data_IF_930051862128
#
_entry.id   IF_930051862128
#
_cell.length_a   1.000
_cell.length_b   1.000
_cell.length_c   1.000
_cell.angle_alpha   90.00
_cell.angle_beta   90.00
_cell.angle_gamma   90.00
#
_symmetry.space_group_name_H-M   'P 1'
#
loop_
_entity.id
_entity.type
_entity.pdbx_description
1 polymer ?
#
# COMPACT_ATOMS: atom_id res chain seq x y z
N UNK A 1 -3.64 -3.02 -18.91
CA UNK A 1 -3.57 -3.80 -17.49
C UNK A 1 -2.84 -4.03 -16.63
N UNK A 2 -2.27 -4.00 -15.35
CA UNK A 2 -1.15 -4.40 -15.60
C UNK A 2 -1.13 -5.98 -15.36
N UNK A 3 0.03 -6.96 -15.71
CA UNK A 3 0.41 -7.94 -16.53
C UNK A 3 1.24 -8.81 -15.48
N UNK A 4 1.02 -10.19 -15.54
CA UNK A 4 1.17 -11.40 -14.57
C UNK A 4 2.65 -11.35 -14.30
N UNK A 5 3.51 -10.82 -14.93
CA UNK A 5 4.64 -10.59 -14.20
C UNK A 5 5.25 -9.69 -13.37
N UNK A 6 4.69 -8.68 -13.77
CA UNK A 6 4.60 -7.36 -13.20
C UNK A 6 3.90 -8.13 -11.92
N UNK A 7 2.57 -8.33 -11.23
CA UNK A 7 2.18 -9.08 -10.67
C UNK A 7 2.77 -9.93 -8.95
N UNK A 8 3.49 -10.61 -9.68
CA UNK A 8 4.49 -11.54 -9.83
C UNK A 8 5.79 -11.17 -8.91
N UNK A 9 6.23 -9.86 -9.33
CA UNK A 9 7.40 -9.25 -9.44
C UNK A 9 7.31 -8.62 -7.82
N UNK A 10 5.93 -7.96 -7.80
CA UNK A 10 5.76 -7.08 -6.70
C UNK A 10 5.16 -8.19 -5.27
N UNK A 11 4.56 -9.26 -5.60
CA UNK A 11 4.64 -10.03 -4.85
C UNK A 11 6.18 -10.86 -3.85
N UNK A 12 7.08 -10.66 -5.05
CA UNK A 12 8.56 -11.11 -4.48
C UNK A 12 8.77 -10.69 -3.25
N UNK A 13 8.38 -9.28 -3.13
CA UNK A 13 8.75 -8.05 -1.97
C UNK A 13 7.83 -8.81 -0.69
N UNK A 14 7.30 -9.49 -0.49
CA UNK A 14 6.53 -10.81 0.63
C UNK A 14 8.03 -11.85 1.17
N UNK A 15 8.66 -12.03 -0.24
CA UNK A 15 9.64 -13.14 0.38
C UNK A 15 11.08 -12.65 1.00
N UNK A 16 11.28 -10.73 0.22
CA UNK A 16 12.54 -10.36 0.88
C UNK A 16 12.59 -10.16 2.29
N UNK A 17 13.23 -11.01 2.78
CA UNK A 17 14.06 -10.39 4.19
C UNK A 17 14.58 -9.56 4.39
N UNK A 18 14.02 -9.13 5.52
CA UNK A 18 14.90 -7.53 6.23
C UNK A 18 15.79 -7.98 7.37
N UNK A 19 16.70 -6.97 7.29
CA UNK A 19 17.42 -7.17 9.18
C UNK A 19 17.88 -9.18 9.23
N UNK A 20 17.93 -9.32 8.26
CA UNK A 20 18.61 -11.25 8.50
C UNK A 20 19.64 -11.32 8.67
N UNK A 21 20.63 -10.44 8.62
CA UNK A 21 21.62 -10.58 9.83
C UNK A 21 21.76 -10.11 11.54
N UNK A 22 20.31 -10.05 11.68
CA UNK A 22 20.25 -9.30 13.30
C UNK A 22 19.32 -10.46 13.96
N UNK A 23 19.13 -10.97 15.20
CA UNK A 23 18.29 -11.68 15.78
C UNK A 23 16.73 -10.40 16.05
N UNK A 24 15.70 -11.10 15.54
CA UNK A 24 14.64 -10.09 15.27
C UNK A 24 13.45 -11.12 15.79
N UNK A 25 12.82 -10.57 16.71
CA UNK A 25 11.36 -10.95 17.06
C UNK A 25 10.00 -11.61 16.02
N UNK A 26 10.29 -10.84 15.33
CA UNK A 26 8.99 -10.39 13.78
C UNK A 26 9.37 -11.20 12.75
N UNK A 27 9.00 -11.68 11.61
CA UNK A 27 9.36 -11.51 10.40
C UNK A 27 9.09 -10.13 9.76
N UNK A 28 10.36 -9.44 9.52
CA UNK A 28 10.44 -8.18 8.86
C UNK A 28 10.61 -8.70 7.00
N UNK A 29 9.62 -7.83 6.61
CA UNK A 29 9.91 -8.00 4.84
C UNK A 29 9.92 -6.65 4.41
N UNK A 30 10.08 -6.88 2.83
CA UNK A 30 10.06 -5.60 2.19
C UNK A 30 8.81 -5.08 1.54
N UNK A 31 8.01 -5.69 1.06
CA UNK A 31 6.76 -4.99 1.07
C UNK A 31 5.93 -4.65 2.00
N UNK A 32 5.84 -5.16 3.80
CA UNK A 32 5.63 -4.37 4.51
C UNK A 32 6.28 -2.86 4.86
N UNK A 33 7.67 -2.53 4.77
CA UNK A 33 8.16 -1.90 5.03
C UNK A 33 7.76 -0.72 4.12
N UNK A 34 8.20 -1.13 2.28
CA UNK A 34 6.77 -0.29 1.24
C UNK A 34 5.96 0.10 2.10
N UNK A 35 4.67 -0.82 1.93
CA UNK A 35 3.91 -0.01 2.26
C UNK A 35 3.95 0.90 3.71
N UNK A 36 4.70 0.59 4.60
CA UNK A 36 4.80 1.74 5.80
C UNK A 36 5.65 2.96 4.77
N UNK A 37 6.49 2.59 4.23
CA UNK A 37 6.80 4.27 3.28
C UNK A 37 5.80 5.20 2.79
N UNK A 38 4.99 4.15 1.88
CA UNK A 38 4.05 5.00 1.41
C UNK A 38 2.77 5.74 2.54
N UNK A 39 2.72 5.21 3.57
CA UNK A 39 1.71 5.68 4.48
C UNK A 39 2.58 7.05 5.18
N UNK A 40 3.96 7.02 5.50
CA UNK A 40 4.57 8.08 6.02
C UNK A 40 4.77 8.92 4.85
N UNK A 41 5.01 8.45 3.67
CA UNK A 41 4.86 10.24 2.86
C UNK A 41 3.98 10.41 2.24
N UNK A 42 2.89 9.95 2.48
CA UNK A 42 1.68 10.40 2.48
C UNK A 42 1.48 11.69 3.55
N UNK A 43 2.04 11.20 4.69
CA UNK A 43 1.71 11.96 6.05
C UNK A 43 2.57 13.34 5.51
N UNK A 44 3.65 12.61 5.51
CA UNK A 44 5.04 14.21 4.89
C UNK A 44 4.12 15.30 3.79
N UNK A 45 3.96 14.41 3.01
CA UNK A 45 3.37 15.05 1.75
C UNK A 45 2.49 16.02 1.78
N UNK A 46 1.14 15.49 2.43
CA UNK A 46 0.10 16.54 2.88
C UNK A 46 0.62 17.61 4.01
N UNK A 47 1.27 17.41 4.79
CA UNK A 47 1.98 18.71 5.48
C UNK A 47 2.88 19.98 5.02
N UNK A 48 3.37 19.44 3.49
CA UNK A 48 4.18 20.03 2.59
C UNK A 48 3.32 21.55 1.55
N UNK A 49 3.85 22.23 1.23
CA UNK A 49 3.34 22.98 0.10
C UNK A 49 3.71 22.39 -1.08
N UNK A 50 2.55 22.66 -2.01
CA UNK A 50 3.35 22.59 -3.77
C UNK A 50 3.66 21.17 -3.74
N UNK A 51 2.81 20.19 -3.34
CA UNK A 51 3.46 18.53 -3.49
C UNK A 51 2.02 17.89 -4.66
N UNK A 52 2.84 17.89 -5.33
CA UNK A 52 2.56 16.62 -6.60
C UNK A 52 2.14 15.04 -5.98
N UNK A 53 1.25 14.57 -5.79
CA UNK A 53 1.19 13.73 -5.10
C UNK A 53 0.64 12.55 -5.98
N UNK A 54 0.92 12.58 -7.35
CA UNK A 54 0.71 11.70 -8.45
C UNK A 54 2.16 11.36 -8.71
N UNK A 55 2.92 11.98 -8.60
CA UNK A 55 4.73 12.20 -8.28
C UNK A 55 5.35 11.36 -7.53
N UNK A 56 4.61 11.51 -6.12
CA UNK A 56 4.73 10.88 -4.94
C UNK A 56 4.58 9.32 -4.65
N UNK A 57 3.30 9.13 -5.82
CA UNK A 57 3.10 7.68 -5.98
C UNK A 57 3.81 7.19 -6.86
N UNK A 58 4.33 7.72 -8.05
CA UNK A 58 4.63 7.16 -8.77
C UNK A 58 6.19 7.01 -8.92
N UNK A 59 6.81 7.72 -7.98
CA UNK A 59 7.99 7.72 -7.31
C UNK A 59 8.35 6.73 -6.37
N UNK A 60 7.48 6.45 -5.53
CA UNK A 60 7.49 5.47 -4.77
C UNK A 60 7.16 3.82 -5.45
N UNK A 61 6.61 3.76 -6.17
CA UNK A 61 6.19 2.60 -7.05
C UNK A 61 7.80 2.87 -7.74
N UNK A 62 8.31 3.19 -8.46
CA UNK A 62 9.30 3.32 -9.32
C UNK A 62 10.38 2.88 -8.36
N UNK A 63 10.61 3.16 -7.39
CA UNK A 63 11.81 2.61 -5.86
C UNK A 63 11.40 1.86 -5.76
N UNK A 64 10.34 1.31 -5.37
CA UNK A 64 9.47 -0.24 -4.61
C UNK A 64 10.31 -1.34 -6.17
N UNK A 65 9.61 -0.96 -7.37
CA UNK A 65 10.07 -2.06 -8.48
C UNK A 65 11.07 -2.20 -8.58
N UNK A 66 11.95 -1.25 -8.48
CA UNK A 66 13.80 -1.24 -8.48
C UNK A 66 14.08 -2.04 -7.73
N UNK A 67 14.08 -1.73 -5.73
CA UNK A 67 14.52 -2.40 -4.72
C UNK A 67 14.35 -3.67 -5.10
N UNK A 68 13.41 -4.33 -5.17
CA UNK A 68 13.09 -5.94 -5.51
C UNK A 68 14.11 -6.21 -6.59
N UNK A 69 14.50 -5.52 -7.60
CA UNK A 69 15.50 -6.10 -8.66
C UNK A 69 17.05 -6.48 -8.08
N UNK A 70 17.02 -5.18 -7.00
CA UNK A 70 18.34 -5.28 -6.33
C UNK A 70 18.77 -5.90 -5.01
N UNK A 71 17.26 -6.79 -4.75
CA UNK A 71 17.64 -7.21 -3.81
C UNK A 71 18.52 -8.31 -3.26
N UNK A 72 18.88 -8.44 -1.92
CA UNK A 72 19.48 -8.91 -1.16
C UNK A 72 21.19 -8.52 -1.84
N UNK A 73 21.40 -7.32 -1.72
CA UNK A 73 22.64 -7.00 -1.40
C UNK A 73 22.69 -5.62 -0.20
N UNK A 74 23.68 -5.47 0.99
CA UNK A 74 23.46 -4.84 1.79
C UNK A 74 23.51 -3.05 1.76
N UNK A 75 22.73 -2.90 2.00
CA UNK A 75 22.59 -1.20 2.00
C UNK A 75 23.87 -0.35 1.69
N UNK A 76 24.69 -0.71 2.59
CA UNK A 76 25.73 -0.19 2.41
C UNK A 76 27.09 -0.49 1.21
N UNK A 77 26.49 -1.20 0.98
CA UNK A 77 27.37 -2.06 -0.40
C UNK A 77 26.34 -1.74 -1.84
N UNK A 78 25.26 -1.56 -1.55
CA UNK A 78 24.57 -0.79 -2.87
C UNK A 78 24.97 0.46 -2.65
N UNK A 79 24.90 1.13 -1.47
CA UNK A 79 25.35 3.04 -2.04
C UNK A 79 26.80 3.13 -2.25
N UNK A 80 27.48 2.09 -2.64
CA UNK A 80 28.53 2.01 -2.74
C UNK A 80 28.78 2.24 -4.19
N UNK A 81 28.12 1.01 -4.79
CA UNK A 81 27.97 0.62 -6.00
C UNK A 81 27.32 1.34 -6.76
N UNK A 82 26.03 2.16 -6.22
CA UNK A 82 25.39 3.49 -7.21
C UNK A 82 26.31 4.06 -6.68
N UNK A 83 27.51 5.11 -5.76
CA UNK A 83 28.05 5.59 -5.92
C UNK A 83 28.80 6.06 -7.18
N UNK A 84 29.53 4.72 -7.50
CA UNK A 84 30.36 4.36 -8.73
C UNK A 84 29.55 3.85 -10.01
N UNK A 85 28.81 3.49 -10.20
CA UNK A 85 28.00 2.40 -11.26
C UNK A 85 26.64 2.95 -11.17
N UNK A 86 26.21 4.06 -11.07
CA UNK A 86 24.94 4.67 -11.39
C UNK A 86 23.80 4.45 -12.20
N UNK A 87 24.96 4.78 -13.36
CA UNK A 87 24.12 4.91 -14.79
C UNK A 87 23.90 2.93 -15.30
N UNK A 88 25.12 2.13 -15.33
CA UNK A 88 24.69 0.82 -15.28
C UNK A 88 23.92 0.02 -14.12
N UNK A 89 23.55 0.64 -12.97
CA UNK A 89 22.89 -0.11 -12.05
C UNK A 89 21.58 0.18 -12.19
N UNK A 90 21.09 1.36 -13.05
CA UNK A 90 19.93 1.66 -13.60
C UNK A 90 19.42 1.49 -14.90
N UNK A 91 20.54 1.24 -15.80
CA UNK A 91 20.33 0.31 -17.29
C UNK A 91 20.09 -1.20 -16.50
N UNK A 92 20.32 -1.54 -15.88
CA UNK A 92 20.30 -3.21 -15.37
C UNK A 92 19.30 -3.31 -14.44
N UNK A 93 18.41 -2.17 -14.13
CA UNK A 93 17.09 -2.53 -13.43
C UNK A 93 16.10 -2.13 -14.54
N UNK A 94 16.18 -1.69 -15.33
CA UNK A 94 15.64 -1.06 -16.59
C UNK A 94 15.81 -2.17 -17.27
N UNK A 95 16.37 -3.67 -18.04
CA UNK A 95 16.47 -4.29 -18.54
C UNK A 95 15.77 -5.29 -17.74
N UNK A 96 15.40 -5.38 -16.38
CA UNK A 96 14.37 -6.78 -15.75
C UNK A 96 13.04 -5.86 -15.96
N UNK A 97 12.42 -4.54 -15.61
CA UNK A 97 11.77 -4.30 -15.25
C UNK A 97 10.76 -3.61 -16.81
N UNK A 98 11.48 -3.26 -17.98
CA UNK A 98 10.44 -3.15 -18.99
C UNK A 98 10.07 -3.77 -19.60
N UNK A 99 10.38 -5.19 -19.91
CA UNK A 99 9.91 -6.31 -20.19
C UNK A 99 8.38 -6.88 -19.42
N UNK A 100 8.12 -6.22 -18.41
CA UNK A 100 7.04 -6.35 -17.24
C UNK A 100 5.81 -4.98 -17.07
N UNK A 101 6.66 -3.64 -17.69
CA UNK A 101 5.63 -2.48 -18.40
C UNK A 101 5.79 -1.61 -19.37
N UNK A 102 6.54 -2.47 -19.86
CA UNK A 102 6.51 -1.64 -21.67
C UNK A 102 4.64 -1.78 -22.45
N UNK A 103 4.07 -2.36 -22.00
CA UNK A 103 2.57 -2.11 -22.93
C UNK A 103 1.97 -1.65 -21.94
N UNK A 104 2.28 -0.59 -20.47
CA UNK A 104 1.84 -0.17 -19.63
C UNK A 104 1.34 1.43 -20.35
N UNK A 105 0.09 2.02 -20.67
CA UNK A 105 -0.17 2.94 -21.03
C UNK A 105 0.47 3.50 -22.88
N UNK A 106 0.56 2.49 -23.49
CA UNK A 106 1.36 2.49 -24.55
C UNK A 106 2.74 3.10 -24.68
N UNK A 107 3.14 2.12 -23.54
CA UNK A 107 4.77 2.93 -23.12
C UNK A 107 4.95 3.99 -21.99
N UNK A 108 3.99 4.97 -21.98
CA UNK A 108 4.21 5.94 -21.25
C UNK A 108 4.37 5.90 -19.87
N UNK A 109 4.05 4.96 -19.39
CA UNK A 109 4.86 4.67 -18.01
C UNK A 109 5.94 3.95 -18.17
N UNK A 110 6.83 3.42 -19.35
CA UNK A 110 7.63 2.86 -19.09
C UNK A 110 8.79 4.68 -19.23
N UNK A 111 8.48 5.48 -20.17
CA UNK A 111 9.00 6.72 -20.34
C UNK A 111 9.28 7.28 -18.83
N UNK A 112 7.90 7.10 -18.17
CA UNK A 112 7.93 8.17 -16.60
C UNK A 112 9.12 7.46 -16.14
N UNK A 113 9.13 6.33 -15.76
CA UNK A 113 10.03 5.07 -15.60
C UNK A 113 11.54 5.18 -15.44
N UNK A 114 11.99 5.53 -16.32
CA UNK A 114 13.16 5.93 -17.29
C UNK A 114 13.77 7.08 -16.36
N UNK A 115 12.90 8.49 -17.36
CA UNK A 115 13.08 9.73 -16.91
C UNK A 115 13.60 9.42 -15.31
N UNK A 116 12.56 9.06 -14.60
CA UNK A 116 12.64 8.90 -12.58
C UNK A 116 13.88 8.57 -12.26
N UNK A 117 14.38 7.28 -12.98
CA UNK A 117 15.85 6.67 -12.67
C UNK A 117 16.72 7.48 -13.08
N UNK A 118 17.05 7.74 -13.81
CA UNK A 118 17.86 8.81 -14.81
C UNK A 118 18.14 10.27 -14.87
N UNK A 119 17.00 10.76 -14.30
CA UNK A 119 16.55 12.20 -13.76
C UNK A 119 16.75 12.83 -12.56
N UNK A 120 17.15 13.84 -12.11
CA UNK A 120 17.17 14.70 -10.94
C UNK A 120 16.14 15.47 -10.54
N UNK A 121 14.89 15.61 -11.45
CA UNK A 121 13.41 15.78 -11.55
C UNK A 121 13.46 15.77 -9.86
N UNK A 122 12.21 16.71 -9.31
CA UNK A 122 11.25 16.30 -7.86
C UNK A 122 11.91 15.79 -7.25
N UNK A 123 13.33 16.89 -7.24
CA UNK A 123 13.59 16.90 -5.81
C UNK A 123 13.03 16.82 -4.39
N UNK A 124 12.22 17.40 -3.96
CA UNK A 124 11.41 17.91 -2.78
C UNK A 124 10.62 16.48 -3.06
N UNK A 125 10.20 15.85 -3.61
CA UNK A 125 9.31 14.62 -3.64
C UNK A 125 10.40 13.32 -3.49
N UNK A 126 10.74 12.92 -3.96
CA UNK A 126 12.34 12.33 -3.51
C UNK A 126 12.55 12.67 -2.57
N UNK A 127 12.82 13.88 -1.70
CA UNK A 127 12.97 13.88 -0.82
C UNK A 127 12.26 13.49 0.53
N UNK A 128 10.99 13.48 0.18
CA UNK A 128 9.87 12.99 1.10
C UNK A 128 10.15 11.35 0.84
N UNK A 129 10.44 11.24 -0.39
CA UNK A 129 10.28 9.43 -0.41
C UNK A 129 11.61 8.68 0.44
N UNK A 130 12.26 9.71 -0.35
CA UNK A 130 13.29 9.31 1.37
C UNK A 130 13.51 8.73 2.54
N UNK A 131 13.18 10.73 2.82
CA UNK A 131 12.55 10.64 4.52
C UNK A 131 11.84 9.61 4.57
N UNK A 132 10.45 9.03 3.89
CA UNK A 132 9.64 8.41 4.55
C UNK A 132 10.45 6.77 4.70
N UNK A 133 11.01 5.86 3.52
CA UNK A 133 11.84 5.14 3.64
C UNK A 133 12.42 5.32 4.74
N UNK A 134 13.27 6.18 4.93
CA UNK A 134 14.31 6.31 6.45
C UNK A 134 13.35 5.85 7.52
N UNK A 135 12.62 6.50 8.13
CA UNK A 135 11.55 6.84 8.97
C UNK A 135 10.40 5.55 8.90
N UNK A 136 10.32 4.54 7.94
CA UNK A 136 9.75 2.82 8.07
C UNK A 136 10.96 2.12 8.50
N UNK A 137 12.47 2.46 8.15
CA UNK A 137 13.75 1.32 8.62
C UNK A 137 14.12 1.67 9.47
N UNK A 138 13.58 3.04 10.40
CA UNK A 138 13.83 3.05 11.95
C UNK A 138 13.30 2.56 12.70
N UNK A 139 11.63 2.63 12.30
CA UNK A 139 10.81 1.81 13.14
C UNK A 139 10.79 0.37 13.13
N UNK A 140 11.40 -0.09 11.80
CA UNK A 140 11.59 -2.08 11.88
C UNK A 140 13.12 -1.52 13.02
N UNK A 141 13.83 -0.72 12.90
CA UNK A 141 14.93 -0.69 13.47
C UNK A 141 14.86 -0.87 15.44
N UNK A 142 13.83 -0.50 15.53
CA UNK A 142 14.01 -0.15 17.16
C UNK A 142 12.74 -1.72 17.86
N UNK A 143 12.72 -2.52 16.81
CA UNK A 143 12.30 -4.09 17.10
C UNK A 143 13.65 -4.50 16.89
N UNK A 144 14.47 -4.41 16.09
CA UNK A 144 15.49 -5.42 15.70
C UNK A 144 16.63 -4.99 17.22
N UNK A 145 16.72 -3.56 17.79
CA UNK A 145 17.38 -3.10 19.07
C UNK A 145 17.34 -3.79 19.93
N UNK A 146 16.05 -4.09 20.51
CA UNK A 146 15.12 -4.99 22.03
C UNK A 146 15.73 -5.72 21.94
N UNK A 147 15.97 -6.69 20.39
CA UNK A 147 16.69 -8.66 20.44
C UNK A 147 18.03 -8.49 20.72
N UNK A 148 19.00 -7.31 19.74
CA UNK A 148 19.83 -7.99 19.34
C UNK A 148 20.81 -6.66 19.82
N UNK A 149 20.11 -6.02 21.19
CA UNK A 149 21.12 -5.05 22.01
C UNK A 149 22.41 -5.75 22.77
N UNK A 150 22.43 -7.28 22.78
CA UNK A 150 23.94 -8.20 23.10
C UNK A 150 24.74 -8.06 22.02
N UNK A 151 24.74 -7.25 20.89
CA UNK A 151 25.61 -7.11 19.91
C UNK A 151 26.56 -5.81 20.32
N UNK A 152 27.81 -6.24 19.89
CA UNK A 152 28.46 -5.15 20.63
C UNK A 152 28.56 -3.52 19.29
N UNK A 153 27.87 -3.81 18.02
CA UNK A 153 27.70 -2.91 16.73
C UNK A 153 26.76 -2.06 16.64
N UNK A 154 25.70 -2.70 17.20
CA UNK A 154 24.36 -2.68 17.10
C UNK A 154 24.08 -0.86 18.03
N UNK A 155 24.91 -0.34 19.26
CA UNK A 155 24.76 1.42 19.38
C UNK A 155 25.52 1.93 18.30
N UNK A 156 26.36 1.58 17.36
CA UNK A 156 26.93 2.43 16.19
C UNK A 156 25.91 2.61 15.30
N UNK A 157 25.02 1.49 14.72
CA UNK A 157 24.06 1.44 14.39
C UNK A 157 23.14 2.78 14.74
N UNK A 158 23.00 2.17 15.91
CA UNK A 158 21.46 3.31 16.48
C UNK A 158 21.84 4.63 16.30
N UNK A 159 23.10 4.83 16.87
CA UNK A 159 23.45 6.26 16.08
C UNK A 159 23.81 7.15 15.02
N UNK A 160 24.15 5.86 14.08
CA UNK A 160 24.09 6.56 12.45
C UNK A 160 22.56 6.16 12.49
N UNK A 161 21.07 5.39 12.91
CA UNK A 161 20.31 5.82 12.54
C UNK A 161 19.91 7.25 12.88
N UNK A 162 19.96 7.72 14.58
CA UNK A 162 19.71 8.98 15.05
C UNK A 162 20.24 10.16 14.21
N UNK A 163 21.47 10.07 13.65
CA UNK A 163 22.26 10.94 13.03
C UNK A 163 21.71 11.51 11.89
N UNK A 164 21.32 9.99 11.12
CA UNK A 164 20.25 10.79 9.42
C UNK A 164 19.31 11.48 9.79
N UNK A 165 18.65 11.29 10.71
CA UNK A 165 17.41 12.23 11.04
C UNK A 165 17.47 13.83 11.28
N UNK A 166 18.69 14.58 10.73
CA UNK A 166 19.12 15.93 10.76
C UNK A 166 18.85 15.99 9.15
N UNK A 167 19.08 14.79 8.44
CA UNK A 167 18.78 15.27 7.14
C UNK A 167 17.36 15.64 6.36
N UNK A 168 16.55 14.81 7.30
CA UNK A 168 15.39 15.11 6.44
C UNK A 168 14.06 16.66 7.85
N UNK A 169 15.44 16.87 8.66
CA UNK A 169 14.45 18.53 9.23
C UNK A 169 13.91 19.68 8.32
N UNK A 170 14.06 19.89 7.22
CA UNK A 170 13.60 20.71 6.10
C UNK A 170 12.30 20.54 6.45
N UNK A 171 11.84 19.12 6.13
CA UNK A 171 10.45 18.60 6.52
C UNK A 171 9.26 18.67 7.96
N UNK A 172 8.72 19.65 6.99
CA UNK A 172 7.41 19.64 8.51
C UNK A 172 7.11 18.48 8.80
N UNK A 173 6.78 17.61 8.09
CA UNK A 173 6.55 16.05 8.64
C UNK A 173 7.49 15.25 9.48
N UNK A 174 8.61 15.39 8.98
CA UNK A 174 9.83 14.54 9.45
C UNK A 174 10.18 15.36 10.73
N UNK A 175 9.89 16.42 11.12
CA UNK A 175 10.48 16.85 11.89
C UNK A 175 9.23 16.44 13.12
N UNK A 176 7.89 16.70 12.86
CA UNK A 176 6.95 16.42 13.78
C UNK A 176 6.85 14.54 14.34
N UNK A 177 7.49 14.19 13.13
CA UNK A 177 7.53 12.22 13.38
C UNK A 177 8.72 12.04 14.38
N UNK A 178 10.24 12.78 14.09
CA UNK A 178 10.74 13.16 15.19
C UNK A 178 10.97 13.53 16.72
N UNK A 179 9.92 14.40 16.81
CA UNK A 179 9.57 15.22 17.69
C UNK A 179 8.49 13.96 18.93
N UNK A 180 8.05 12.98 18.58
CA UNK A 180 7.13 11.99 18.91
C UNK A 180 5.42 12.77 18.90
N UNK A 181 4.97 13.94 17.86
CA UNK A 181 3.82 14.57 17.91
C UNK A 181 2.99 13.74 17.64
N UNK A 182 1.65 13.93 17.75
CA UNK A 182 0.13 12.78 17.41
C UNK A 182 0.28 11.98 15.92
N UNK A 183 1.15 12.83 15.18
CA UNK A 183 1.25 11.67 13.90
C UNK A 183 2.68 10.67 13.83
N UNK A 184 3.18 10.84 14.68
CA UNK A 184 4.40 9.25 15.37
C UNK A 184 3.17 8.59 15.68
N UNK A 185 2.00 8.54 16.23
CA UNK A 185 1.30 7.77 16.86
C UNK A 185 0.24 6.83 15.73
N UNK A 186 0.13 7.44 14.86
CA UNK A 186 -0.88 7.27 13.47
C UNK A 186 0.49 5.87 12.68
N UNK A 187 2.08 6.96 12.37
CA UNK A 187 2.78 6.12 11.98
C UNK A 187 2.60 4.87 12.39
N UNK A 188 2.87 4.65 13.55
CA UNK A 188 3.03 3.59 14.96
C UNK A 188 2.13 2.75 14.57
N UNK A 189 1.17 2.79 14.41
CA UNK A 189 -0.41 2.15 14.63
C UNK A 189 -0.25 1.64 13.22
N UNK A 190 0.24 2.78 12.59
CA UNK A 190 -0.07 1.51 10.96
C UNK A 190 1.11 0.72 10.77
N UNK A 191 2.30 0.70 11.23
CA UNK A 191 3.38 -0.10 11.30
C UNK A 191 3.32 -1.49 11.95
N UNK A 192 2.06 -1.13 13.33
CA UNK A 192 1.71 -2.81 13.45
C UNK A 192 1.20 -3.35 12.60
N UNK A 193 0.26 -2.96 11.88
CA UNK A 193 -0.25 -3.71 10.78
C UNK A 193 0.88 -4.86 9.75
N UNK A 194 1.57 -4.65 10.10
CA UNK A 194 2.42 -6.34 9.41
C UNK A 194 2.63 -7.22 10.68
N UNK A 195 2.63 -7.12 11.85
CA UNK A 195 2.28 -7.93 12.86
C UNK A 195 0.81 -9.20 12.30
N UNK A 196 -0.61 -8.37 11.42
CA UNK A 196 -1.40 -9.00 11.91
C UNK A 196 -1.01 -9.81 10.01
N UNK A 197 -0.84 -10.93 10.14
CA UNK A 197 -1.25 -12.10 9.22
C UNK A 197 -2.10 -12.66 8.61
N UNK A 198 -2.48 -11.82 6.92
CA UNK A 198 -3.67 -12.53 6.16
C UNK A 198 -3.88 -14.15 6.26
N UNK A 199 -4.95 -14.51 6.39
CA UNK A 199 -5.25 -15.66 6.05
C UNK A 199 -4.91 -16.88 7.00
N UNK A 200 -5.25 -16.55 8.35
CA UNK A 200 -4.13 -16.69 9.32
C UNK A 200 -4.75 -18.44 10.27
N UNK A 201 -5.52 -18.90 9.38
CA UNK A 201 -5.96 -19.71 9.86
C UNK A 201 -5.30 -21.05 9.04
N UNK A 202 -4.46 -20.92 8.05
CA UNK A 202 -3.71 -21.71 6.98
C UNK A 202 -2.38 -20.79 6.31
N UNK A 203 -1.25 -22.28 6.21
CA UNK A 203 -0.01 -21.64 6.29
C UNK A 203 -0.24 -20.93 4.68
N UNK A 204 0.49 -19.66 4.48
CA UNK A 204 0.74 -19.62 2.99
C UNK A 204 2.36 -18.98 2.52
N UNK A 205 2.21 -19.23 1.55
CA UNK A 205 3.98 -18.61 0.75
C UNK A 205 3.82 -17.78 -0.53
N UNK A 206 4.05 -16.88 -0.49
CA UNK A 206 4.86 -16.28 0.93
C UNK A 206 4.21 -15.46 1.46
N UNK A 207 4.06 -15.77 3.04
CA UNK A 207 3.19 -14.85 4.12
C UNK A 207 3.13 -13.41 3.26
N UNK A 208 1.97 -12.90 3.63
CA UNK A 208 1.12 -11.58 3.64
C UNK A 208 1.03 -11.20 4.98
N UNK A 209 1.35 -9.95 5.28
CA UNK A 209 0.70 -9.52 6.61
C UNK A 209 -0.34 -8.42 5.83
N UNK A 210 -1.57 -7.81 6.43
CA UNK A 210 -2.24 -6.57 6.36
C UNK A 210 -1.43 -5.38 6.06
N UNK A 211 -0.62 -4.97 6.27
CA UNK A 211 0.35 -3.72 5.95
C UNK A 211 0.68 -3.79 4.34
N UNK A 212 1.05 -5.13 4.16
CA UNK A 212 1.76 -5.25 3.14
C UNK A 212 0.58 -5.64 1.46
N UNK A 213 -0.53 -6.24 1.95
CA UNK A 213 -1.70 -6.88 1.47
C UNK A 213 -2.03 -5.03 1.27
N UNK A 214 -2.44 -3.79 1.62
CA UNK A 214 -2.53 -2.72 2.04
C UNK A 214 -1.96 -1.85 0.49
N UNK A 215 -0.62 -2.39 0.44
CA UNK A 215 -0.26 -1.57 -0.30
C UNK A 215 -0.14 -2.37 -1.88
N UNK A 216 -0.41 -3.75 -1.86
CA UNK A 216 -0.91 -4.08 -3.40
C UNK A 216 -2.08 -3.64 -3.44
N UNK A 217 -3.12 -3.52 -2.87
CA UNK A 217 -4.45 -3.26 -3.43
C UNK A 217 -4.41 -1.93 -3.65
N UNK A 218 -3.45 -0.85 -2.82
CA UNK A 218 -2.98 0.13 -3.64
C UNK A 218 -2.48 0.26 -5.19
N UNK A 219 -1.15 -0.20 -5.26
CA UNK A 219 -0.51 -0.29 -6.43
C UNK A 219 -1.78 -1.17 -7.80
N UNK A 220 -2.66 -2.18 -7.58
CA UNK A 220 -3.40 -2.36 -8.27
C UNK A 220 -4.38 -1.45 -8.37
N UNK A 221 -4.88 -0.33 -7.30
CA UNK A 221 -6.10 0.40 -7.95
C UNK A 221 -4.97 1.72 -8.75
N UNK A 222 -3.94 1.63 -8.41
CA UNK A 222 -3.10 2.91 -9.33
C UNK A 222 -3.06 2.45 -11.43
N UNK A 223 -2.45 1.08 -11.59
CA UNK A 223 -2.86 0.34 -12.91
C UNK A 223 -4.09 0.87 -13.61
N UNK A 224 -5.21 0.05 -12.26
CA UNK A 224 -7.18 0.29 -12.66
C UNK A 224 -7.15 2.28 -12.92
N UNK A 225 -6.55 2.65 -11.83
CA UNK A 225 -6.85 4.57 -12.29
C UNK A 225 -5.79 4.99 -13.60
N UNK A 226 -4.55 3.97 -13.96
CA UNK A 226 -4.22 4.49 -15.74
C UNK A 226 -5.45 3.82 -16.24
N UNK A 227 -5.63 2.61 -16.36
CA UNK A 227 -6.59 1.87 -17.38
C UNK A 227 -7.85 2.66 -17.56
N UNK A 228 -8.25 3.36 -16.94
CA UNK A 228 -9.67 4.15 -17.17
C UNK A 228 -9.53 5.59 -17.30
N UNK A 229 -8.13 5.80 -17.18
CA UNK A 229 -7.79 7.64 -17.98
C UNK A 229 -8.23 8.14 -16.56
N UNK A 230 -8.27 7.98 -15.21
CA UNK A 230 -8.35 8.70 -14.22
C UNK A 230 -7.73 10.22 -14.02
N UNK A 231 -8.15 11.14 -13.98
CA UNK A 231 -7.65 12.87 -13.38
C UNK A 231 -6.76 12.40 -12.36
N UNK A 232 -5.92 13.14 -11.95
CA UNK A 232 -4.83 13.19 -11.10
C UNK A 232 -5.27 13.22 -9.77
N UNK A 233 -6.47 13.79 -9.51
CA UNK A 233 -7.22 13.70 -7.82
C UNK A 233 -8.07 12.39 -7.59
N UNK A 234 -8.33 11.51 -8.47
CA UNK A 234 -9.57 10.16 -8.80
C UNK A 234 -8.70 9.50 -8.63
N UNK A 235 -6.79 9.64 -9.19
CA UNK A 235 -5.79 8.31 -9.18
C UNK A 235 -5.23 8.57 -7.99
N UNK A 236 -5.60 9.46 -7.23
CA UNK A 236 -4.50 9.87 -5.71
C UNK A 236 -5.23 9.71 -4.90
N UNK A 237 -6.43 9.97 -4.66
CA UNK A 237 -8.07 9.56 -3.66
C UNK A 237 -7.69 7.98 -4.08
N UNK A 238 -7.98 7.33 -5.36
CA UNK A 238 -8.29 5.63 -5.36
C UNK A 238 -7.08 5.54 -4.70
N UNK A 239 -5.66 5.48 -5.01
CA UNK A 239 -4.55 5.04 -4.43
C UNK A 239 -4.68 4.97 -2.76
N UNK A 240 -4.67 6.31 -2.19
CA UNK A 240 -4.96 6.35 -0.94
C UNK A 240 -5.85 5.28 -0.30
N UNK A 241 -6.96 5.60 -1.03
CA UNK A 241 -8.11 5.04 -0.06
C UNK A 241 -8.02 3.28 -0.19
N UNK A 242 -7.71 2.37 -1.28
CA UNK A 242 -7.20 1.72 -1.32
C UNK A 242 -5.81 1.11 -0.36
N UNK A 243 -5.16 1.80 -0.39
CA UNK A 243 -3.69 1.86 0.68
C UNK A 243 -4.03 2.08 2.49
N UNK A 244 -5.46 3.02 2.72
CA UNK A 244 -6.38 3.06 4.29
C UNK A 244 -7.45 2.37 4.44
N UNK A 245 -7.82 0.87 3.44
CA UNK A 245 -8.76 0.48 3.68
C UNK A 245 -8.69 -0.08 4.97
N UNK A 246 -7.92 -0.64 5.10
CA UNK A 246 -7.71 -2.04 6.32
C UNK A 246 -6.75 -1.33 7.50
N UNK A 247 -6.90 0.20 7.56
CA UNK A 247 -6.19 0.68 8.53
C UNK A 247 -6.86 0.72 9.96
N UNK A 248 -7.92 0.40 9.98
CA UNK A 248 -8.68 0.37 11.27
C UNK A 248 -8.46 -1.19 12.04
N UNK A 249 -8.13 -2.00 10.97
CA UNK A 249 -7.83 -3.47 11.24
C UNK A 249 -6.94 -3.74 12.63
N UNK A 250 -5.96 -2.04 12.46
CA UNK A 250 -5.08 -2.25 13.58
C UNK A 250 -5.39 -1.87 14.69
N UNK A 251 -6.67 -1.79 15.44
CA UNK A 251 -7.29 -1.54 16.50
C UNK A 251 -8.22 -3.20 16.64
N UNK A 252 -8.76 -3.20 15.69
CA UNK A 252 -10.07 -4.41 15.65
C UNK A 252 -9.52 -5.93 15.79
N UNK A 253 -8.18 -5.69 14.99
CA UNK A 253 -7.54 -6.98 14.42
C UNK A 253 -8.44 -7.74 13.06
N UNK A 254 -7.73 -8.40 11.83
CA UNK A 254 -9.35 -9.00 11.22
C UNK A 254 -10.16 -10.36 11.74
N UNK A 255 -10.89 -9.60 10.94
CA UNK A 255 -12.54 -10.01 11.52
C UNK A 255 -12.64 -11.04 10.32
N UNK A 256 -12.53 -12.25 10.41
CA UNK A 256 -12.74 -13.14 9.23
C UNK A 256 -14.23 -12.96 8.20
N UNK A 257 -14.61 -12.86 7.14
CA UNK A 257 -15.95 -12.54 6.77
C UNK A 257 -17.06 -13.66 6.92
N UNK A 258 -16.56 -15.03 7.50
CA UNK A 258 -17.75 -16.10 7.68
C UNK A 258 -18.28 -15.73 9.09
N UNK A 259 -17.44 -14.54 10.11
CA UNK A 259 -18.03 -14.44 11.32
C UNK A 259 -18.57 -13.02 11.32
N UNK A 260 -18.37 -12.33 10.54
CA UNK A 260 -18.51 -10.41 9.94
C UNK A 260 -20.06 -10.63 9.94
N UNK A 261 -20.37 -11.94 8.83
CA UNK A 261 -22.21 -11.99 8.31
C UNK A 261 -22.96 -13.59 9.07
N UNK A 262 -21.90 -14.56 9.95
CA UNK A 262 -22.58 -15.29 10.21
C UNK A 262 -23.54 -15.54 11.18
N UNK A 263 -23.69 -14.48 11.98
CA UNK A 263 -24.88 -13.67 12.85
C UNK A 263 -25.30 -12.68 12.62
N UNK A 264 -27.49 -12.55 12.69
CA UNK A 264 -27.85 -11.15 12.15
C UNK A 264 -27.20 -10.19 12.84
N UNK A 265 -26.83 -8.92 12.63
CA UNK A 265 -26.71 -8.08 13.01
C UNK A 265 -25.34 -7.54 14.14
N UNK A 266 -24.14 -8.84 13.70
CA UNK A 266 -23.13 -8.35 14.01
C UNK A 266 -22.50 -7.79 13.22
N UNK A 267 -22.80 -7.03 11.82
CA UNK A 267 -21.72 -6.49 11.37
C UNK A 267 -22.36 -5.13 11.38
N UNK A 268 -23.52 -4.74 12.08
CA UNK A 268 -23.73 -3.29 12.54
C UNK A 268 -23.04 -3.07 13.80
N UNK A 269 -22.80 -4.05 14.84
CA UNK A 269 -22.20 -4.03 16.24
C UNK A 269 -20.97 -3.71 15.93
N UNK A 270 -20.61 -4.39 15.13
CA UNK A 270 -18.65 -4.59 14.10
C UNK A 270 -18.96 -2.72 13.81
N UNK A 271 -19.42 -2.39 13.10
CA UNK A 271 -19.15 -1.42 12.49
C UNK A 271 -19.42 0.10 13.22
N UNK A 272 -20.16 -0.19 14.05
CA UNK A 272 -20.24 1.22 15.39
C UNK A 272 -18.87 0.94 16.02
N UNK A 273 -19.00 0.12 16.55
CA UNK A 273 -17.10 0.01 17.24
C UNK A 273 -16.08 -0.23 16.39
N UNK A 274 -15.80 -0.08 15.54
CA UNK A 274 -14.82 0.41 14.58
C UNK A 274 -14.85 1.55 14.60
N UNK A 275 -16.10 2.41 14.32
CA UNK A 275 -15.94 3.77 13.79
C UNK A 275 -15.78 4.02 15.56
N UNK A 276 -16.42 3.72 16.38
CA UNK A 276 -15.74 4.48 17.96
C UNK A 276 -14.21 4.44 18.41
N UNK A 277 -13.57 3.12 17.46
CA UNK A 277 -12.32 3.35 17.90
C UNK A 277 -11.60 4.72 16.97
N UNK A 278 -11.66 4.14 15.76
CA UNK A 278 -11.71 5.57 14.48
C UNK A 278 -11.25 7.11 15.06
N UNK A 279 -12.72 6.80 15.90
CA UNK A 279 -12.90 8.17 15.96
C UNK A 279 -12.17 8.73 17.59
N UNK A 280 -11.63 7.29 18.34
CA UNK A 280 -11.32 7.86 19.64
C UNK A 280 -9.32 7.14 19.56
N UNK A 281 -9.26 6.71 18.62
CA UNK A 281 -7.93 5.70 18.49
C UNK A 281 -6.71 6.57 17.23
N UNK A 282 -7.42 6.48 16.37
CA UNK A 282 -6.76 7.08 14.87
C UNK A 282 -7.17 8.75 14.30
N UNK A 283 -8.26 9.54 14.08
CA UNK A 283 -8.81 10.64 14.34
C UNK A 283 -7.76 11.77 14.80
N UNK A 284 -7.46 11.27 16.30
CA UNK A 284 -7.16 12.58 16.92
C UNK A 284 -5.97 12.50 16.97
N UNK A 285 -5.28 11.43 16.30
CA UNK A 285 -3.53 11.11 15.61
C UNK A 285 -3.09 12.07 14.14
N UNK A 286 -4.25 12.43 13.74
CA UNK A 286 -4.00 12.90 12.06
C UNK A 286 -3.97 14.22 12.23
N UNK A 287 -3.03 15.25 11.81
CA UNK A 287 -3.39 16.57 11.74
C UNK A 287 -4.65 17.72 11.28
N UNK A 288 -5.17 18.40 12.25
CA UNK A 288 -6.10 18.64 11.87
C UNK A 288 -6.43 19.16 10.73
N UNK A 289 -5.59 19.77 10.00
CA UNK A 289 -5.95 20.50 8.85
C UNK A 289 -6.23 19.45 7.42
N UNK A 290 -5.54 18.19 7.82
CA UNK A 290 -5.30 16.96 6.99
C UNK A 290 -6.68 15.81 7.31
N UNK A 291 -7.49 16.40 8.87
CA UNK A 291 -8.56 15.41 8.77
C UNK A 291 -9.80 14.75 8.61
N UNK A 292 -10.24 16.30 7.97
CA UNK A 292 -11.64 15.65 6.82
C UNK A 292 -11.36 15.13 5.49
N UNK A 293 -10.33 15.72 4.78
CA UNK A 293 -9.81 14.50 3.64
C UNK A 293 -9.48 13.21 3.96
N UNK A 294 -8.83 13.00 5.50
CA UNK A 294 -8.17 11.53 5.81
C UNK A 294 -9.59 10.91 5.86
N UNK A 295 -10.45 11.64 6.91
CA UNK A 295 -11.88 10.57 7.53
C UNK A 295 -12.67 10.51 5.64
N UNK A 296 -12.75 11.12 4.29
CA UNK A 296 -13.25 11.03 3.29
C UNK A 296 -12.32 9.68 2.74
N UNK A 297 -11.38 9.81 2.77
CA UNK A 297 -10.29 9.00 2.13
C UNK A 297 -10.51 7.19 2.73
N UNK A 298 -10.63 7.32 4.34
CA UNK A 298 -10.94 6.12 5.00
C UNK A 298 -12.78 5.44 4.43
N UNK A 299 -13.09 6.54 4.02
CA UNK A 299 -15.02 6.37 3.39
C UNK A 299 -15.84 6.58 4.81
N UNK A 300 -15.26 7.26 5.68
CA UNK A 300 -15.91 7.91 6.99
C UNK A 300 -17.15 8.94 5.99
N UNK A 301 -18.24 8.25 6.13
CA UNK A 301 -19.26 9.41 5.64
C UNK A 301 -21.02 9.44 6.81
N UNK A 302 -21.69 10.71 6.84
CA UNK A 302 -22.85 10.28 7.56
C UNK A 302 -23.80 9.25 7.10
N UNK A 303 -24.61 8.81 7.98
CA UNK A 303 -25.49 7.92 7.46
C UNK A 303 -26.46 8.32 6.87
N UNK A 304 -26.61 7.26 6.04
CA UNK A 304 -28.23 7.01 5.22
C UNK A 304 -29.56 6.31 5.31
N UNK A 305 -30.68 6.40 5.38
CA UNK A 305 -31.82 5.89 5.29
C UNK A 305 -31.25 4.59 6.23
N UNK A 306 -31.67 5.27 7.80
CA UNK A 306 -32.15 4.61 9.08
C UNK A 306 -30.51 3.83 9.67
N UNK A 307 -28.97 4.07 9.05
CA UNK A 307 -27.87 3.90 9.25
C UNK A 307 -27.18 4.93 10.55
N UNK A 308 -26.39 4.52 11.15
CA UNK A 308 -25.92 5.00 12.47
C UNK A 308 -25.62 6.35 11.85
N UNK A 309 -25.23 7.00 12.75
CA UNK A 309 -24.81 8.83 12.51
C UNK A 309 -23.60 9.11 11.61
N UNK A 310 -22.30 8.32 11.93
CA UNK A 310 -21.22 8.01 10.95
C UNK A 310 -21.01 6.41 10.78
N UNK A 311 -21.06 6.26 9.22
CA UNK A 311 -21.20 4.85 8.88
C UNK A 311 -19.21 4.87 7.82
N UNK A 312 -18.60 4.08 8.34
CA UNK A 312 -17.23 3.70 7.34
C UNK A 312 -17.69 2.89 6.00
N UNK A 313 -17.79 2.98 4.95
CA UNK A 313 -17.24 2.01 3.85
C UNK A 313 -16.37 2.53 2.46
N UNK A 314 -15.69 2.41 2.64
CA UNK A 314 -14.32 2.47 1.33
C UNK A 314 -14.85 2.37 0.02
N UNK A 315 -15.26 1.26 -0.09
CA UNK A 315 -15.82 0.55 -0.98
C UNK A 315 -17.14 0.70 -1.91
N UNK A 316 -17.60 2.33 -1.23
CA UNK A 316 -18.95 2.84 -2.00
C UNK A 316 -17.83 3.89 -3.26
N UNK A 317 -18.61 3.95 -4.60
CA UNK A 317 -18.55 5.35 -5.23
C UNK A 317 -18.77 6.40 -5.03
N UNK A 318 -18.01 7.43 -4.48
CA UNK A 318 -18.30 8.59 -3.91
C UNK A 318 -17.87 9.52 -4.79
N UNK A 319 -18.25 10.98 -4.42
CA UNK A 319 -17.41 12.02 -4.82
C UNK A 319 -17.52 13.07 -3.52
N UNK A 320 -16.13 13.86 -3.77
CA UNK A 320 -16.29 15.03 -2.58
C UNK A 320 -16.03 16.74 -3.53
N UNK A 321 -16.62 17.21 -3.16
CA UNK A 321 -17.39 18.39 -3.92
C UNK A 321 -17.99 19.38 -2.98
N UNK A 322 -17.53 20.68 -2.25
CA UNK A 322 -18.24 21.79 -1.59
C UNK A 322 -18.30 21.04 -0.49
N UNK A 323 -17.29 20.45 0.22
CA UNK A 323 -17.16 19.93 1.51
C UNK A 323 -18.59 18.78 1.77
N UNK A 324 -19.33 18.34 0.38
CA UNK A 324 -20.22 17.31 0.26
C UNK A 324 -20.01 15.89 -0.45
N UNK A 325 -20.13 14.94 0.82
CA UNK A 325 -20.04 13.80 0.24
C UNK A 325 -21.44 12.83 -0.46
N UNK A 326 -21.10 12.56 -1.90
CA UNK A 326 -22.09 12.10 -2.74
C UNK A 326 -21.82 10.61 -3.13
N UNK A 327 -23.25 9.82 -2.86
CA UNK A 327 -23.12 8.69 -3.50
C UNK A 327 -23.50 8.32 -5.04
N UNK A 328 -22.25 7.70 -5.51
CA UNK A 328 -22.72 6.76 -6.97
C UNK A 328 -22.80 5.68 -7.30
N UNK A 329 -23.99 5.43 -7.78
CA UNK A 329 -24.38 4.01 -7.77
C UNK A 329 -24.20 3.45 -9.22
N UNK A 330 -23.72 4.09 -10.05
CA UNK A 330 -22.77 3.55 -11.24
C UNK A 330 -21.26 4.26 -11.54
N UNK A 331 -20.91 4.48 -12.86
CA UNK A 331 -19.46 4.39 -13.27
C UNK A 331 -19.57 5.78 -12.88
N UNK A 332 -18.26 6.51 -12.48
CA UNK A 332 -17.78 7.46 -12.15
C UNK A 332 -17.15 8.56 -13.63
N UNK A 333 -17.23 8.11 -14.46
CA UNK A 333 -16.78 8.41 -15.83
C UNK A 333 -17.13 10.09 -15.98
N UNK A 334 -18.13 10.50 -15.53
CA UNK A 334 -18.76 12.01 -15.98
C UNK A 334 -18.35 12.67 -14.61
N UNK A 335 -17.62 12.30 -13.08
CA UNK A 335 -16.96 12.58 -13.01
C UNK A 335 -15.07 12.67 -12.57
N UNK A 336 -15.08 12.68 -13.61
CA UNK A 336 -13.18 12.89 -13.83
C UNK A 336 -12.55 13.55 -14.07
N UNK A 337 -12.77 14.45 -13.31
CA UNK A 337 -12.40 16.23 -12.83
C UNK A 337 -11.71 16.24 -11.28
N UNK A 338 -10.32 17.07 -11.18
CA UNK A 338 -10.08 17.24 -9.74
C UNK A 338 -10.77 18.02 -9.12
N UNK A 339 -12.16 18.40 -9.10
CA UNK A 339 -13.14 19.40 -8.72
C UNK A 339 -13.95 18.13 -7.70
N UNK A 340 -13.61 17.08 -8.36
CA UNK A 340 -14.78 16.25 -7.94
C UNK A 340 -14.41 15.41 -7.09
N UNK A 341 -12.90 15.35 -6.61
CA UNK A 341 -12.82 13.84 -5.84
C UNK A 341 -12.68 12.42 -5.39
N UNK A 342 -13.17 11.86 -7.09
CA UNK A 342 -14.00 11.11 -6.90
C UNK A 342 -13.45 9.62 -6.22
N UNK A 343 -13.71 8.68 -6.04
CA UNK A 343 -12.97 7.67 -5.63
C UNK A 343 -14.02 6.45 -6.04
N UNK A 344 -13.10 5.53 -6.28
CA UNK A 344 -14.14 4.41 -7.58
C UNK A 344 -13.99 3.26 -6.12
N UNK A 345 -14.66 3.16 -5.24
CA UNK A 345 -14.53 2.20 -4.43
C UNK A 345 -15.50 0.93 -4.56
N UNK A 346 -15.74 0.57 -5.71
CA UNK A 346 -16.22 -0.64 -5.92
C UNK A 346 -15.41 -1.06 -6.60
N UNK A 347 -14.45 -0.39 -7.86
CA UNK A 347 -12.86 -1.07 -8.66
C UNK A 347 -11.97 -1.31 -7.51
N UNK A 348 -12.24 -0.41 -6.61
CA UNK A 348 -10.83 -1.01 -5.45
C UNK A 348 -11.18 -2.40 -4.59
N UNK A 349 -12.56 -2.23 -4.27
CA UNK A 349 -12.73 -4.14 -3.98
C UNK A 349 -12.97 -5.06 -4.91
N UNK A 350 -12.86 -4.42 -6.19
CA UNK A 350 -12.37 -5.83 -7.25
C UNK A 350 -10.52 -6.00 -6.98
N UNK A 351 -10.01 -4.96 -6.91
CA UNK A 351 -8.68 -4.97 -6.89
C UNK A 351 -8.40 -5.58 -5.18
N UNK A 352 -8.96 -5.49 -3.89
CA UNK A 352 -8.79 -6.32 -3.09
C UNK A 352 -8.84 -7.74 -3.21
N UNK A 353 -9.87 -8.04 -3.59
CA UNK A 353 -10.69 -9.28 -3.80
C UNK A 353 -9.30 -10.39 -5.33
N UNK A 354 -9.13 -9.32 -6.10
CA UNK A 354 -7.77 -9.98 -7.24
C UNK A 354 -6.62 -9.78 -6.29
N UNK A 355 -6.61 -9.01 -5.18
CA UNK A 355 -5.15 -9.54 -4.42
C UNK A 355 -5.11 -10.62 -3.77
N UNK A 356 -6.38 -11.03 -2.89
CA UNK A 356 -6.47 -12.11 -2.26
C UNK A 356 -6.28 -13.30 -3.20
N UNK A 357 -7.14 -13.10 -4.28
CA UNK A 357 -6.39 -14.32 -5.26
C UNK A 357 -5.33 -14.97 -5.68
N UNK A 358 -4.78 -13.95 -5.80
CA UNK A 358 -3.16 -13.57 -6.60
C UNK A 358 -2.77 -14.54 -4.67
N UNK A 359 -2.81 -13.96 -3.70
CA UNK A 359 -2.44 -14.25 -2.35
C UNK A 359 -2.18 -16.39 -2.52
N UNK A 360 -3.81 -16.22 -2.56
CA UNK A 360 -3.96 -17.77 -2.57
C UNK A 360 -3.37 -18.78 -3.60
N UNK A 361 -3.37 -18.41 -4.66
CA UNK A 361 -2.73 -18.99 -6.16
C UNK A 361 -1.60 -19.22 -6.18
N UNK A 362 -0.40 -17.78 -5.76
CA UNK A 362 1.11 -18.07 -5.73
C UNK A 362 1.13 -19.20 -4.58
N UNK A 363 0.63 -19.37 -3.66
CA UNK A 363 1.01 -20.18 -2.37
C UNK A 363 0.48 -21.40 -2.81
N UNK A 364 -0.98 -22.02 -3.69
CA UNK A 364 -0.84 -23.39 -4.23
C UNK A 364 -0.01 -23.18 -5.46
N UNK A 365 0.48 -22.41 -5.93
CA UNK A 365 1.54 -22.66 -7.12
C UNK A 365 2.69 -23.24 -6.82
N UNK A 366 3.17 -22.45 -5.45
CA UNK A 366 4.52 -22.72 -4.97
C UNK A 366 4.58 -24.33 -4.03
N UNK A 367 3.19 -24.99 -3.99
CA UNK A 367 2.83 -26.33 -3.76
C UNK A 367 2.15 -26.06 -2.07
N UNK A 368 2.06 -24.89 -1.70
CA UNK A 368 1.22 -24.82 0.08
C UNK A 368 -0.18 -24.92 -0.47
N UNK A 369 -0.39 -25.85 -0.40
CA UNK A 369 -2.48 -25.78 -0.31
C UNK A 369 -3.01 -26.23 0.46
N UNK A 370 -3.99 -25.81 0.79
CA UNK A 370 -5.15 -26.42 1.59
C UNK A 370 -6.59 -26.01 1.49
N UNK A 371 -7.72 -26.55 1.82
CA UNK A 371 -8.95 -26.54 1.32
C UNK A 371 -9.47 -25.64 1.65
N UNK A 372 -8.89 -24.14 2.49
CA UNK A 372 -9.42 -23.09 2.49
C UNK A 372 -8.40 -22.28 1.66
N UNK A 373 -7.81 -22.41 2.02
CA UNK A 373 -6.81 -21.86 0.65
C UNK A 373 -7.69 -22.13 -1.18
N UNK A 374 -8.10 -23.49 -1.35
CA UNK A 374 -8.42 -23.95 -2.72
C UNK A 374 -9.98 -23.36 -2.90
N UNK A 375 -10.32 -23.48 -1.85
CA UNK A 375 -11.88 -23.21 -1.78
C UNK A 375 -12.00 -22.04 -2.33
N UNK A 376 -10.93 -21.00 -1.23
CA UNK A 376 -10.88 -19.65 -1.30
C UNK A 376 -10.16 -18.79 -2.73
N UNK A 377 -9.64 -19.50 -3.47
CA UNK A 377 -8.97 -19.10 -4.72
C UNK A 377 -10.28 -19.92 -5.93
N UNK A 378 -11.01 -20.53 -5.76
CA UNK A 378 -12.37 -21.19 -6.22
C UNK A 378 -13.14 -20.16 -6.44
N UNK A 379 -13.59 -19.96 -5.25
CA UNK A 379 -14.69 -19.47 -4.93
C UNK A 379 -14.55 -17.82 -5.86
N UNK A 380 -13.27 -16.84 -5.54
CA UNK A 380 -12.76 -15.90 -6.16
C UNK A 380 -12.91 -15.71 -7.44
N UNK A 381 -12.74 -16.95 -8.38
CA UNK A 381 -12.09 -17.26 -9.65
C UNK A 381 -13.78 -17.53 -10.15
N UNK A 382 -14.96 -17.94 -9.47
CA UNK A 382 -16.28 -18.24 -10.18
C UNK A 382 -16.93 -16.53 -9.75
N UNK A 383 -16.28 -16.19 -8.85
CA UNK A 383 -17.04 -14.55 -8.99
C UNK A 383 -16.29 -13.31 -9.86
N UNK A 384 -15.16 -13.88 -10.39
CA UNK A 384 -14.96 -12.76 -11.58
C UNK A 384 -15.16 -13.17 -12.81
N UNK A 385 -15.60 -14.44 -12.69
CA UNK A 385 -16.70 -15.31 -14.09
C UNK A 385 -17.61 -15.17 -14.34
N UNK A 386 -18.64 -14.53 -13.40
CA UNK A 386 -19.45 -14.06 -12.98
C UNK A 386 -19.88 -12.43 -13.39
N UNK A 387 -18.51 -12.18 -12.61
CA UNK A 387 -18.65 -10.36 -13.04
C UNK A 387 -17.29 -10.14 -13.57
N UNK A 388 -16.75 -10.50 -14.48
CA UNK A 388 -15.77 -10.08 -14.85
C UNK A 388 -15.25 -9.12 -15.16
N UNK A 389 -15.87 -7.48 -15.56
CA UNK A 389 -15.44 -5.94 -16.35
C UNK A 389 -15.73 -5.13 -14.90
N UNK A 390 -15.50 -4.00 -14.34
CA UNK A 390 -16.14 -3.08 -14.11
C UNK A 390 -15.40 -1.56 -14.90
N UNK A 391 -15.85 -0.70 -15.06
CA UNK A 391 -15.93 0.08 -15.84
C UNK A 391 -14.34 -0.03 -16.92
N UNK A 392 -15.02 -0.59 -17.58
CA UNK A 392 -14.67 -1.19 -19.09
C UNK A 392 -13.14 -1.92 -18.24
N UNK A 393 -12.37 -2.42 -17.56
CA UNK A 393 -11.64 -3.26 -17.35
C UNK A 393 -11.54 -4.35 -16.73
N UNK A 394 -11.33 -5.92 -17.39
CA UNK A 394 -11.46 -6.84 -17.61
C UNK A 394 -10.71 -7.58 -16.14
N UNK A 395 -11.21 -7.60 -15.39
CA UNK A 395 -10.44 -8.67 -13.76
C UNK A 395 -10.27 -10.10 -14.09
N UNK A 396 -11.34 -10.67 -15.10
CA UNK A 396 -11.02 -12.16 -15.20
C UNK A 396 -9.70 -12.57 -16.57
N UNK A 397 -9.53 -12.02 -17.15
CA UNK A 397 -8.25 -11.75 -17.75
C UNK A 397 -6.96 -12.16 -16.94
N UNK A 398 -7.11 -11.15 -15.41
CA UNK A 398 -5.92 -11.15 -14.80
C UNK A 398 -6.09 -12.74 -14.53
N UNK A 399 -7.36 -12.92 -13.96
CA UNK A 399 -7.11 -14.67 -13.14
C UNK A 399 -6.79 -15.59 -14.17
N UNK A 400 -7.06 -15.60 -15.72
CA UNK A 400 -6.77 -16.48 -16.37
C UNK A 400 -5.05 -16.45 -16.80
N UNK A 401 -4.94 -15.23 -17.14
CA UNK A 401 -3.36 -15.12 -17.01
C UNK A 401 -2.69 -15.63 -16.10
N UNK A 402 -2.83 -15.29 -14.98
CA UNK A 402 -2.38 -16.03 -13.70
C UNK A 402 -2.14 -17.86 -13.58
N UNK A 403 -3.70 -18.40 -14.08
CA UNK A 403 -4.07 -19.47 -14.27
C UNK A 403 -2.93 -20.55 -15.23
N UNK A 404 -2.89 -19.85 -16.14
CA UNK A 404 -2.14 -20.04 -17.48
C UNK A 404 -0.21 -20.15 -16.96
N UNK A 405 0.10 -18.81 -16.27
CA UNK A 405 1.69 -18.66 -16.41
C UNK A 405 2.12 -19.50 -15.09
N UNK A 406 1.45 -20.07 -13.61
CA UNK A 406 1.51 -20.47 -13.37
C UNK A 406 1.09 -21.66 -13.09
N UNK A 407 0.32 -22.41 -14.41
CA UNK A 407 -0.04 -23.65 -14.40
C UNK A 407 -1.03 -24.68 -13.36
N UNK A 408 -2.14 -23.51 -12.86
CA UNK A 408 -2.94 -23.78 -11.40
C UNK A 408 -4.27 -23.55 -11.37
#
# INVERSE_FOLDING_TARGET
MINIKLIEHIFKAASISRWNDYPRMANLVELDKQAHKFIIAYFIAKMEKDVDMRVIIEGGIFEFLSRVVVTDIRPDVYHEIVRQKKAEVNAWVLSKIEPMIEDIEDGEFLKRFEAYLNGNAYAKKRLILKAASYFATRWEFNIVYQTSAFLNDIDEIKNKVEEELEDYYELIGARKIALNQKIAKIIDLSGRLRFQKRWAQTPRIPETAVLGHMLVVAILGYFYSLKIKACDKRLENNFYCALFHDLPESLTRDIISPVKYGIDGLHDIINDYEMKLINERILPFVPEGLRAEFSYILGIREGRNGESNFVKNEFENRTYKNAKIELCSGSLSSFNENEFGAIDGKALKYCDKIAAYIEAGLSISYGVKSKELESGFLGMHEFFKENPTIDGVNFFEICESLREYFKI
#
